data_IF_063557346091
#
_entry.id   IF_063557346091
#
_cell.length_a   1.000
_cell.length_b   1.000
_cell.length_c   1.000
_cell.angle_alpha   90.00
_cell.angle_beta   90.00
_cell.angle_gamma   90.00
#
_symmetry.space_group_name_H-M   'P 1'
#
loop_
_entity.id
_entity.type
_entity.pdbx_description
1 polymer ?
#
# COMPACT_ATOMS: atom_id res chain seq x y z
N UNK A 1 -30.99 1.17 -0.34
CA UNK A 1 -31.81 -0.53 -0.99
C UNK A 1 -31.14 -0.88 -1.73
N UNK A 2 -30.49 -0.32 -3.14
CA UNK A 2 -29.89 -0.60 -4.36
C UNK A 2 -28.42 -0.78 -3.75
N UNK A 3 -27.76 0.06 -3.05
CA UNK A 3 -26.50 0.18 -2.90
C UNK A 3 -26.13 -0.88 -2.12
N UNK A 4 -26.99 -1.17 -1.13
CA UNK A 4 -27.01 -2.43 -0.15
C UNK A 4 -26.52 -3.64 -1.16
N UNK A 5 -27.82 -4.11 -2.07
CA UNK A 5 -27.73 -5.02 -3.10
C UNK A 5 -26.02 -5.44 -3.97
N UNK A 6 -25.99 -3.90 -4.54
CA UNK A 6 -24.46 -3.79 -5.18
C UNK A 6 -23.37 -4.47 -4.69
N UNK A 7 -23.21 -3.84 -2.59
CA UNK A 7 -22.33 -4.54 -2.07
C UNK A 7 -22.29 -6.15 -1.92
N UNK A 8 -23.72 -5.96 -2.02
CA UNK A 8 -24.18 -7.69 -1.77
C UNK A 8 -23.22 -8.63 -2.88
N UNK A 9 -23.72 -8.06 -3.58
CA UNK A 9 -22.89 -8.99 -5.11
C UNK A 9 -21.74 -8.78 -5.27
N UNK A 10 -20.89 -7.32 -5.10
CA UNK A 10 -19.54 -7.58 -5.45
C UNK A 10 -18.82 -8.23 -4.43
N UNK A 11 -19.27 -8.84 -3.05
CA UNK A 11 -18.81 -9.27 -2.18
C UNK A 11 -19.28 -10.69 -2.69
N UNK A 12 -19.96 -11.92 -3.23
CA UNK A 12 -19.91 -12.71 -3.41
C UNK A 12 -18.92 -13.17 -5.16
N UNK A 13 -19.37 -12.16 -5.86
CA UNK A 13 -18.09 -12.36 -6.93
C UNK A 13 -16.82 -12.15 -7.05
N UNK A 14 -16.65 -11.46 -5.92
CA UNK A 14 -14.67 -11.64 -5.16
C UNK A 14 -14.75 -13.05 -4.47
N UNK A 15 -15.56 -13.60 -3.68
CA UNK A 15 -15.54 -14.65 -2.93
C UNK A 15 -15.55 -15.75 -4.09
N UNK A 16 -16.79 -15.74 -5.07
CA UNK A 16 -16.11 -16.78 -6.32
C UNK A 16 -14.79 -16.62 -6.77
N UNK A 17 -14.10 -15.03 -6.93
CA UNK A 17 -12.91 -15.08 -7.75
C UNK A 17 -11.86 -15.42 -6.86
N UNK A 18 -11.96 -15.53 -5.61
CA UNK A 18 -10.51 -16.05 -4.84
C UNK A 18 -10.97 -17.67 -4.83
N UNK A 19 -12.14 -18.35 -4.47
CA UNK A 19 -12.06 -19.84 -5.13
C UNK A 19 -11.47 -20.08 -6.09
N UNK A 20 -11.90 -19.77 -7.14
CA UNK A 20 -11.43 -19.70 -8.66
C UNK A 20 -10.04 -19.86 -8.95
N UNK A 21 -9.22 -18.75 -7.84
CA UNK A 21 -7.94 -18.55 -7.99
C UNK A 21 -7.35 -19.66 -7.17
N UNK A 22 -7.88 -20.23 -6.25
CA UNK A 22 -6.91 -21.16 -5.27
C UNK A 22 -7.50 -21.83 -5.49
N UNK A 23 -8.17 -22.72 -6.37
CA UNK A 23 -8.56 -24.09 -6.90
C UNK A 23 -7.47 -24.07 -8.57
N UNK A 24 -7.12 -22.87 -9.21
CA UNK A 24 -6.23 -22.90 -10.09
C UNK A 24 -4.60 -22.73 -9.43
N UNK A 25 -4.45 -21.94 -8.67
CA UNK A 25 -2.95 -22.41 -8.28
C UNK A 25 -2.54 -23.48 -7.12
N UNK A 26 -3.39 -23.85 -6.93
CA UNK A 26 -3.42 -25.32 -5.85
C UNK A 26 -3.22 -26.87 -7.25
N UNK A 27 -3.34 -26.37 -8.63
CA UNK A 27 -2.94 -27.43 -9.47
C UNK A 27 -1.97 -27.04 -10.42
N UNK A 28 -1.68 -25.97 -10.21
CA UNK A 28 -0.85 -25.07 -10.73
C UNK A 28 0.13 -24.03 -9.87
N UNK A 29 0.67 -24.47 -9.11
CA UNK A 29 1.84 -23.85 -8.04
C UNK A 29 2.63 -22.90 -8.48
N UNK A 30 3.62 -23.55 -10.01
CA UNK A 30 4.54 -22.76 -10.43
C UNK A 30 4.11 -21.47 -10.93
N UNK A 31 2.59 -21.37 -11.50
CA UNK A 31 2.52 -19.95 -12.01
C UNK A 31 1.95 -18.72 -11.24
N UNK A 32 2.22 -19.21 -9.59
CA UNK A 32 2.01 -18.27 -8.21
C UNK A 32 2.68 -17.15 -8.16
N UNK A 33 4.40 -17.17 -9.07
CA UNK A 33 5.14 -16.58 -8.71
C UNK A 33 4.94 -15.94 -10.41
N UNK A 34 5.03 -14.51 -10.41
CA UNK A 34 5.00 -13.43 -11.49
C UNK A 34 5.53 -12.06 -11.59
N UNK A 35 6.45 -11.84 -12.76
CA UNK A 35 6.83 -10.27 -12.51
C UNK A 35 5.38 -9.14 -12.35
N UNK A 36 5.35 -8.34 -11.55
CA UNK A 36 4.51 -7.36 -11.11
C UNK A 36 5.10 -5.88 -12.09
N UNK A 37 3.81 -5.19 -12.38
CA UNK A 37 3.96 -4.42 -13.11
C UNK A 37 4.79 -3.08 -12.81
N UNK A 38 6.16 -2.87 -13.80
CA UNK A 38 6.78 -1.84 -13.05
C UNK A 38 5.77 -0.88 -12.49
N UNK A 39 6.63 0.49 -11.63
CA UNK A 39 5.79 1.69 -11.34
C UNK A 39 7.23 2.15 -11.87
N UNK A 40 7.41 3.40 -12.73
CA UNK A 40 8.22 4.05 -13.53
C UNK A 40 8.42 5.53 -13.13
N UNK A 41 9.06 6.12 -12.53
CA UNK A 41 9.07 7.50 -11.91
C UNK A 41 10.50 8.30 -12.65
N UNK A 42 9.43 9.57 -13.13
CA UNK A 42 10.29 10.94 -13.74
C UNK A 42 10.23 12.28 -13.04
N UNK A 43 11.51 12.47 -13.62
CA UNK A 43 11.35 14.02 -12.61
C UNK A 43 11.37 14.68 -14.13
N UNK A 44 10.05 16.03 -13.49
CA UNK A 44 9.86 16.68 -14.44
C UNK A 44 10.74 18.40 -14.36
N UNK A 45 10.82 18.85 -12.78
CA UNK A 45 11.22 20.17 -12.79
C UNK A 45 11.41 20.00 -11.46
N UNK A 46 13.07 20.61 -10.39
CA UNK A 46 12.73 20.82 -9.68
C UNK A 46 12.90 19.53 -8.49
N UNK A 47 11.70 19.29 -7.60
CA UNK A 47 11.41 18.18 -6.82
C UNK A 47 9.97 17.52 -7.24
N UNK A 48 9.57 17.75 -8.32
CA UNK A 48 8.45 17.56 -8.82
C UNK A 48 8.80 16.03 -10.09
N UNK A 49 8.07 15.30 -9.74
CA UNK A 49 8.03 14.17 -10.22
C UNK A 49 6.70 13.22 -10.74
N UNK A 50 6.65 12.82 -11.92
CA UNK A 50 5.59 12.36 -12.57
C UNK A 50 5.90 10.70 -12.41
N UNK A 51 4.98 9.81 -11.94
CA UNK A 51 4.98 8.48 -11.83
C UNK A 51 3.80 7.56 -12.68
N UNK A 52 4.32 6.72 -13.57
CA UNK A 52 3.32 6.24 -14.02
C UNK A 52 3.09 4.54 -13.90
N UNK A 53 2.05 4.00 -14.54
CA UNK A 53 1.91 2.74 -14.39
C UNK A 53 1.93 2.73 -16.20
N UNK A 54 2.29 1.22 -16.69
CA UNK A 54 1.91 0.75 -18.08
C UNK A 54 0.49 0.53 -18.53
N UNK A 55 0.02 1.08 -17.79
CA UNK A 55 -1.56 1.27 -18.41
C UNK A 55 -2.26 2.70 -18.60
N UNK A 56 -0.97 3.37 -18.27
CA UNK A 56 -1.60 5.04 -18.78
C UNK A 56 -1.97 5.86 -17.74
N UNK A 57 -1.64 5.14 -16.53
CA UNK A 57 -2.18 5.98 -14.97
C UNK A 57 -1.28 6.46 -14.67
N UNK A 58 -1.25 8.12 -14.45
CA UNK A 58 -0.01 8.87 -13.86
C UNK A 58 -0.09 9.96 -12.43
N UNK A 59 0.93 9.42 -11.41
CA UNK A 59 0.71 10.27 -10.43
C UNK A 59 1.39 11.41 -10.20
N UNK A 60 0.97 12.50 -10.39
CA UNK A 60 1.86 13.77 -9.75
C UNK A 60 2.52 13.78 -8.05
N UNK A 61 3.68 13.88 -7.56
CA UNK A 61 4.32 14.24 -6.71
C UNK A 61 5.01 15.28 -6.22
N UNK A 62 5.00 16.04 -5.33
CA UNK A 62 6.13 17.15 -5.19
C UNK A 62 6.29 17.16 -3.14
N UNK A 63 7.53 18.00 -3.88
CA UNK A 63 7.88 18.39 -2.26
C UNK A 63 6.93 19.76 -1.61
N UNK A 64 6.99 19.43 -0.21
CA UNK A 64 6.62 21.39 -0.29
C UNK A 64 7.47 22.21 0.11
N UNK A 65 6.96 23.28 0.03
CA UNK A 65 8.10 24.69 -0.37
C UNK A 65 8.89 25.13 0.60
N UNK A 66 9.12 24.64 1.88
CA UNK A 66 10.42 24.55 2.58
C UNK A 66 11.07 23.57 2.07
N UNK A 67 10.98 22.46 1.15
CA UNK A 67 12.10 21.37 1.07
C UNK A 67 11.82 21.98 -0.71
N UNK A 68 12.24 22.87 -1.11
CA UNK A 68 12.14 23.39 -2.65
C UNK A 68 10.91 23.05 -3.74
N UNK A 69 9.95 22.33 -3.31
CA UNK A 69 8.83 22.16 -4.12
C UNK A 69 7.92 23.53 -4.18
N UNK A 70 6.88 22.78 -4.97
CA UNK A 70 5.76 24.30 -4.93
C UNK A 70 4.30 23.68 -3.93
N UNK A 71 4.06 22.68 -3.43
CA UNK A 71 3.43 22.24 -2.35
C UNK A 71 2.26 22.21 -2.89
N UNK A 72 2.11 22.37 -3.83
CA UNK A 72 0.88 21.58 -4.51
C UNK A 72 -0.03 20.05 -4.96
N UNK A 73 1.00 19.39 -4.36
CA UNK A 73 0.79 18.11 -4.92
C UNK A 73 1.08 17.34 -3.34
N UNK A 74 0.58 15.89 -3.53
CA UNK A 74 1.18 15.11 -2.87
C UNK A 74 2.81 14.52 -2.58
N UNK A 75 2.94 14.50 -1.15
CA UNK A 75 4.63 13.87 -1.37
C UNK A 75 4.42 12.60 -1.75
N UNK A 76 5.95 12.31 -2.12
CA UNK A 76 6.43 10.73 -2.32
C UNK A 76 6.03 10.08 -1.17
N UNK A 77 6.81 10.28 0.05
CA UNK A 77 6.09 9.82 1.68
C UNK A 77 4.49 9.47 1.87
N UNK A 78 3.76 10.23 1.02
CA UNK A 78 2.82 10.30 1.50
C UNK A 78 2.09 8.94 0.40
N UNK A 79 2.49 8.78 -0.78
CA UNK A 79 2.40 7.83 -1.84
C UNK A 79 3.00 6.29 -0.82
N UNK A 80 3.73 6.10 -0.39
CA UNK A 80 4.18 5.01 0.38
C UNK A 80 3.29 4.82 1.47
N UNK A 81 2.91 5.71 2.49
CA UNK A 81 1.69 5.40 3.27
C UNK A 81 0.18 5.20 2.16
N UNK A 82 -0.07 5.54 1.41
CA UNK A 82 -1.41 5.24 0.61
C UNK A 82 -1.11 4.07 0.27
N UNK A 83 0.00 3.45 -0.85
CA UNK A 83 0.08 2.04 -1.36
C UNK A 83 -0.11 1.21 -0.13
N UNK A 84 0.71 1.45 1.35
CA UNK A 84 0.03 0.61 2.48
C UNK A 84 -1.26 0.71 2.84
N UNK A 85 -2.12 1.57 2.87
CA UNK A 85 -3.24 1.47 3.59
C UNK A 85 -4.24 1.03 2.06
N UNK A 86 -4.18 1.06 0.73
CA UNK A 86 -4.70 0.37 -0.22
C UNK A 86 -4.54 -0.90 -0.23
N UNK A 87 -3.39 -1.57 -0.48
CA UNK A 87 -3.05 -3.10 0.09
C UNK A 87 -3.69 -3.34 1.02
N UNK A 88 -3.39 -3.25 2.29
CA UNK A 88 -4.23 -3.22 3.62
C UNK A 88 -5.12 -3.57 3.03
N UNK A 89 -6.42 -2.38 2.56
CA UNK A 89 -7.62 -2.68 2.81
C UNK A 89 -8.20 -3.88 1.72
N UNK A 90 -7.52 -3.88 0.81
CA UNK A 90 -7.75 -4.77 -0.34
C UNK A 90 -8.28 -6.37 0.69
N UNK A 91 -6.80 -6.37 0.81
CA UNK A 91 -6.36 -8.10 1.64
C UNK A 91 -7.30 -8.43 2.77
N UNK A 92 -7.76 -7.47 2.93
CA UNK A 92 -8.95 -7.09 4.24
C UNK A 92 -9.95 -7.48 4.03
N UNK A 93 -10.56 -6.53 2.69
CA UNK A 93 -11.74 -7.29 1.87
C UNK A 93 -11.70 -8.57 1.28
N UNK A 94 -10.35 -8.81 0.66
CA UNK A 94 -10.32 -10.18 0.41
C UNK A 94 -10.59 -11.21 1.49
N UNK A 95 -9.97 -11.24 2.45
CA UNK A 95 -9.90 -12.35 3.94
C UNK A 95 -11.54 -12.31 4.29
N UNK A 96 -12.44 -11.03 4.30
CA UNK A 96 -14.08 -11.24 4.83
C UNK A 96 -14.68 -11.72 3.36
N UNK A 97 -14.24 -11.33 2.46
CA UNK A 97 -15.23 -12.03 1.38
C UNK A 97 -14.67 -13.80 1.21
N UNK A 98 -13.86 -13.64 1.50
CA UNK A 98 -13.00 -15.65 1.65
C UNK A 98 -13.43 -16.07 2.98
N UNK A 99 -14.49 -15.51 3.65
CA UNK A 99 -15.18 -15.93 4.67
C UNK A 99 -16.85 -15.61 4.35
N UNK A 100 -17.07 -15.50 3.45
CA UNK A 100 -18.81 -14.60 3.23
C UNK A 100 -19.18 -13.91 4.43
N UNK A 101 -18.25 -12.65 4.73
CA UNK A 101 -18.40 -11.39 5.55
C UNK A 101 -18.72 -10.35 4.52
N UNK A 102 -19.78 -10.03 4.83
CA UNK A 102 -19.93 -8.55 4.10
C UNK A 102 -20.18 -7.41 4.74
N UNK A 103 -19.03 -7.13 4.48
CA UNK A 103 -18.56 -5.30 5.30
C UNK A 103 -19.47 -4.24 4.95
N UNK A 104 -20.12 -3.81 5.40
CA UNK A 104 -20.72 -2.45 5.94
C UNK A 104 -19.81 -0.95 6.23
N UNK A 105 -18.79 -1.54 6.81
CA UNK A 105 -17.65 -0.28 6.78
C UNK A 105 -16.18 -1.04 6.50
N UNK A 106 -15.54 -0.42 5.98
CA UNK A 106 -14.19 -0.56 5.88
C UNK A 106 -13.08 0.69 5.71
N UNK A 107 -12.31 0.94 6.51
CA UNK A 107 -11.41 2.25 6.64
C UNK A 107 -10.17 1.89 6.90
N UNK A 108 -9.14 2.12 6.31
CA UNK A 108 -7.69 1.63 6.64
C UNK A 108 -6.92 3.34 6.29
N UNK A 109 -6.43 3.45 7.99
CA UNK A 109 -5.92 4.82 7.51
C UNK A 109 -4.36 4.74 8.21
N UNK A 110 -3.37 5.19 8.13
CA UNK A 110 -1.87 5.04 8.02
C UNK A 110 -1.14 6.01 8.32
N UNK A 111 -0.54 6.05 9.79
CA UNK A 111 0.20 7.21 10.42
C UNK A 111 1.51 6.79 10.42
N UNK A 112 2.70 7.66 9.89
CA UNK A 112 3.87 7.56 10.33
C UNK A 112 4.72 8.98 10.44
N UNK A 113 5.75 8.53 11.32
CA UNK A 113 6.53 9.97 11.20
C UNK A 113 8.24 10.03 10.64
N UNK A 114 8.43 10.97 10.66
CA UNK A 114 9.94 11.04 9.67
C UNK A 114 10.46 12.17 9.78
N UNK A 115 11.94 11.99 10.30
CA UNK A 115 12.95 13.48 11.33
C UNK A 115 13.23 14.21 9.39
N UNK A 116 12.79 14.95 9.60
CA UNK A 116 13.64 15.52 7.57
C UNK A 116 14.95 15.70 8.03
N UNK A 117 16.03 15.72 9.08
CA UNK A 117 16.90 16.27 9.05
C UNK A 117 17.44 14.93 8.23
N UNK A 118 16.91 13.56 8.45
CA UNK A 118 17.20 12.54 7.52
C UNK A 118 17.51 12.21 6.31
N UNK A 119 16.50 13.36 5.87
CA UNK A 119 16.13 13.61 4.36
C UNK A 119 17.14 14.87 3.88
N UNK A 120 17.55 15.27 4.94
CA UNK A 120 18.66 16.30 4.29
C UNK A 120 20.03 15.77 4.83
N UNK A 121 20.24 14.92 5.17
CA UNK A 121 21.23 13.99 5.25
C UNK A 121 22.57 14.53 6.39
N UNK A 122 21.58 15.35 7.40
CA UNK A 122 21.83 15.93 8.83
C UNK A 122 23.02 14.61 9.53
N UNK A 123 23.57 15.45 10.20
CA UNK A 123 23.60 14.53 11.59
C UNK A 123 23.27 14.65 12.63
N UNK A 124 23.62 13.98 13.64
CA UNK A 124 22.66 14.48 15.18
C UNK A 124 24.33 15.04 16.21
N UNK A 125 23.81 15.06 17.45
CA UNK A 125 24.58 16.23 18.26
C UNK A 125 26.13 14.73 18.09
N UNK A 126 25.82 13.85 18.04
CA UNK A 126 26.64 13.40 18.37
C UNK A 126 27.66 12.98 17.24
N UNK A 127 27.08 13.16 16.07
CA UNK A 127 27.90 13.08 14.60
C UNK A 127 27.52 11.66 13.87
N UNK A 128 26.33 11.30 14.65
CA UNK A 128 25.90 10.37 13.81
C UNK A 128 24.60 10.72 12.68
N UNK A 129 24.77 9.93 11.79
CA UNK A 129 23.68 9.98 10.92
C UNK A 129 22.24 10.19 10.93
N UNK A 130 21.68 10.79 10.98
CA UNK A 130 20.19 10.84 11.19
C UNK A 130 19.37 9.97 10.10
N UNK A 131 18.67 9.04 10.80
CA UNK A 131 17.69 8.34 9.79
C UNK A 131 16.36 8.57 8.51
N UNK A 132 16.72 8.83 8.04
CA UNK A 132 15.99 8.65 6.95
C UNK A 132 14.33 8.38 6.80
N UNK A 133 14.82 7.05 7.29
CA UNK A 133 13.54 6.18 7.21
C UNK A 133 12.19 6.48 8.22
N UNK A 134 11.15 6.19 7.81
CA UNK A 134 9.66 6.30 8.35
C UNK A 134 9.97 5.67 9.60
N UNK A 135 9.28 6.00 10.75
CA UNK A 135 9.27 5.41 11.82
C UNK A 135 7.92 5.52 12.48
N UNK A 136 7.25 4.69 13.66
CA UNK A 136 6.17 4.99 13.77
C UNK A 136 4.56 4.82 13.32
N UNK A 137 5.04 3.39 12.30
CA UNK A 137 3.48 3.37 11.73
C UNK A 137 2.72 2.68 12.49
N UNK A 138 1.61 3.46 12.22
CA UNK A 138 0.51 3.25 12.68
C UNK A 138 -0.53 2.88 11.94
N UNK A 139 -1.33 1.79 12.03
CA UNK A 139 -2.60 1.28 11.02
C UNK A 139 -3.54 1.57 11.82
N UNK A 140 -4.66 2.63 11.47
CA UNK A 140 -5.68 2.57 12.31
C UNK A 140 -6.83 1.89 11.05
N UNK A 141 -7.70 0.53 11.52
CA UNK A 141 -8.70 -0.22 10.84
C UNK A 141 -10.03 0.34 11.49
N UNK A 142 -10.46 0.75 10.76
CA UNK A 142 -12.22 0.77 10.85
C UNK A 142 -13.06 -0.25 10.14
N UNK A 143 -13.47 -1.12 11.20
CA UNK A 143 -14.43 -2.12 10.28
C UNK A 143 -15.53 -2.42 11.30
N UNK A 144 -16.60 -2.57 9.61
CA UNK A 144 -18.30 -3.39 10.68
C UNK A 144 -18.87 -4.46 9.59
N UNK A 145 -19.50 -4.95 10.24
CA UNK A 145 -20.27 -6.66 9.41
C UNK A 145 -21.78 -6.41 9.95
N UNK A 146 -22.59 -6.49 9.48
CA UNK A 146 -23.59 -6.92 10.64
C UNK A 146 -23.94 -8.03 10.88
N UNK A 147 -24.14 -8.28 12.18
CA UNK A 147 -24.35 -9.23 12.78
C UNK A 147 -23.06 -10.20 12.98
N UNK A 148 -21.96 -9.76 12.47
CA UNK A 148 -20.65 -10.84 12.63
C UNK A 148 -19.99 -10.01 14.49
N UNK A 149 -19.25 -10.60 14.97
CA UNK A 149 -18.89 -10.35 16.49
C UNK A 149 -17.70 -9.48 16.11
N UNK A 150 -17.43 -8.83 16.81
CA UNK A 150 -16.12 -7.85 17.00
C UNK A 150 -14.64 -8.88 17.08
N UNK A 151 -14.57 -10.04 17.76
CA UNK A 151 -13.53 -11.28 17.52
C UNK A 151 -13.37 -11.47 16.39
N UNK A 152 -14.47 -11.82 15.93
CA UNK A 152 -14.40 -12.25 13.86
C UNK A 152 -13.71 -11.48 13.36
N UNK A 153 -14.26 -10.05 12.78
CA UNK A 153 -14.04 -9.19 12.15
C UNK A 153 -12.08 -8.21 12.79
N UNK A 154 -11.75 -8.73 14.00
CA UNK A 154 -10.49 -8.64 14.18
C UNK A 154 -9.57 -9.44 13.26
N UNK A 155 -9.94 -11.45 13.76
CA UNK A 155 -9.28 -12.10 12.93
C UNK A 155 -8.97 -11.90 11.27
N UNK A 156 -10.37 -11.52 11.07
CA UNK A 156 -10.38 -11.14 9.55
C UNK A 156 -9.31 -9.68 9.04
N UNK A 157 -9.16 -9.34 9.87
CA UNK A 157 -8.12 -7.85 9.61
C UNK A 157 -6.76 -8.85 9.91
N UNK A 158 -6.37 -9.07 10.96
CA UNK A 158 -5.27 -10.01 11.10
C UNK A 158 -4.98 -10.93 10.12
N UNK A 159 -5.91 -11.74 9.55
CA UNK A 159 -5.35 -12.49 8.54
C UNK A 159 -5.21 -11.53 7.12
N UNK A 160 -6.10 -10.72 6.73
CA UNK A 160 -6.05 -9.90 5.35
C UNK A 160 -4.11 -9.34 5.34
N UNK A 161 -3.71 -8.56 6.85
CA UNK A 161 -2.68 -7.77 7.21
C UNK A 161 -1.61 -9.10 6.73
N UNK A 162 -1.61 -10.43 7.20
CA UNK A 162 -0.54 -10.96 7.30
C UNK A 162 -0.39 -11.87 5.54
N UNK A 163 -1.55 -11.30 5.08
CA UNK A 163 -1.50 -11.65 3.38
C UNK A 163 -1.27 -10.28 2.29
N UNK A 164 -0.92 -9.27 3.07
CA UNK A 164 -0.63 -7.83 2.48
C UNK A 164 0.48 -8.17 1.62
N UNK A 165 0.71 -7.80 0.57
CA UNK A 165 2.48 -7.68 0.22
C UNK A 165 3.23 -6.51 0.50
N UNK A 166 2.89 -5.74 0.85
CA UNK A 166 3.62 -4.26 1.25
C UNK A 166 3.01 -3.99 2.84
N UNK A 167 2.54 -4.46 3.54
CA UNK A 167 2.52 -5.14 4.96
C UNK A 167 3.52 -5.96 5.56
N UNK A 168 3.83 -6.81 4.87
CA UNK A 168 5.09 -7.67 4.92
C UNK A 168 6.28 -7.51 4.74
N UNK A 169 6.05 -6.31 3.30
CA UNK A 169 7.40 -5.92 2.91
C UNK A 169 8.29 -4.82 4.16
N UNK A 170 6.99 -4.69 4.81
CA UNK A 170 7.66 -3.36 5.55
C UNK A 170 8.26 -4.24 6.81
N UNK A 171 7.53 -5.25 7.04
CA UNK A 171 8.28 -6.08 8.57
C UNK A 171 9.35 -6.70 8.01
N UNK A 172 9.56 -7.30 7.04
CA UNK A 172 10.48 -8.00 6.76
C UNK A 172 11.68 -7.75 6.18
N UNK A 173 12.39 -6.42 5.98
CA UNK A 173 13.11 -5.32 5.52
C UNK A 173 14.18 -5.94 3.93
N UNK A 174 13.49 -5.89 2.83
CA UNK A 174 13.91 -6.23 1.46
C UNK A 174 14.65 -5.16 1.29
N UNK A 175 15.88 -5.77 0.65
CA UNK A 175 17.38 -5.37 0.36
C UNK A 175 16.63 -5.38 -1.41
N UNK A 176 16.47 -3.78 -2.30
CA UNK A 176 16.63 -3.66 -3.62
C UNK A 176 17.81 -4.15 -4.35
N UNK A 177 18.02 -4.80 -5.51
CA UNK A 177 19.12 -4.38 -5.89
C UNK A 177 18.97 -3.07 -6.89
N UNK A 178 20.51 -2.47 -6.43
CA UNK A 178 20.69 -0.92 -7.27
C UNK A 178 21.06 -0.84 -8.43
N UNK A 179 20.92 -0.92 -9.35
CA UNK A 179 21.18 -0.74 -11.48
C UNK A 179 21.08 0.90 -11.55
N UNK A 180 22.40 0.86 -11.98
CA UNK A 180 22.42 2.20 -12.44
C UNK A 180 23.38 2.70 -14.18
N UNK A 181 22.09 3.02 -14.96
CA UNK A 181 22.89 3.59 -16.16
C UNK A 181 23.05 5.09 -16.25
N UNK A 182 24.32 5.51 -16.91
CA UNK A 182 24.45 6.87 -17.17
C UNK A 182 24.64 7.14 -18.57
N UNK A 183 24.17 8.16 -18.76
CA UNK A 183 24.21 8.37 -20.22
C UNK A 183 25.05 9.54 -20.54
N UNK A 184 26.04 9.48 -21.65
CA UNK A 184 26.50 10.51 -22.42
C UNK A 184 25.86 10.84 -23.13
N UNK A 185 25.55 12.64 -23.02
CA UNK A 185 24.53 13.97 -23.93
C UNK A 185 25.66 13.26 -25.45
#
# INVERSE_FOLDING_TARGET
MQAVKEITQATRDLAAALRRAEGFFRRRPELGLHDDAPATARLEFGTRIATSHPNGTTISSDMPTELGGTGDRITPGWLSRAGLAACATTTIAMAAAAQDIELSVLEVRVDSRTDTRGLLGMEDAAGERVSASPRDFVLSVTIAAPGVAAERLRAVVDEGLRRSPVSTALQNSIVADLRISTGTE
#
